data_IF_945129321385
#
_entry.id   IF_945129321385
#
_cell.length_a   1.000
_cell.length_b   1.000
_cell.length_c   1.000
_cell.angle_alpha   90.00
_cell.angle_beta   90.00
_cell.angle_gamma   90.00
#
_symmetry.space_group_name_H-M   'P 1'
#
loop_
_entity.id
_entity.type
_entity.pdbx_description
1 polymer ?
#
# COMPACT_ATOMS: atom_id res chain seq x y z
N UNK A 1 40.11 92.05 -27.60
CA UNK A 1 40.25 92.10 -29.11
C UNK A 1 40.94 91.06 -30.24
N UNK A 2 40.58 90.01 -29.89
CA UNK A 2 40.75 88.92 -31.16
C UNK A 2 39.53 88.43 -31.92
N UNK A 3 40.04 88.11 -33.41
CA UNK A 3 38.97 87.19 -34.40
C UNK A 3 40.08 88.14 -35.32
N UNK A 4 39.69 87.05 -37.15
CA UNK A 4 38.89 85.80 -37.05
C UNK A 4 39.88 84.85 -37.76
N UNK A 5 39.53 83.74 -38.11
CA UNK A 5 39.03 83.26 -39.72
C UNK A 5 40.19 81.89 -40.45
N UNK A 6 39.97 80.71 -40.43
CA UNK A 6 39.16 79.68 -41.37
C UNK A 6 38.86 78.65 -40.82
N UNK A 7 37.84 78.26 -41.12
CA UNK A 7 36.95 77.74 -42.27
C UNK A 7 37.78 76.55 -42.96
N UNK A 8 37.21 75.06 -42.94
CA UNK A 8 36.04 74.08 -43.23
C UNK A 8 36.27 72.60 -43.26
N UNK A 9 35.58 71.91 -42.82
CA UNK A 9 34.75 71.05 -43.66
C UNK A 9 33.53 70.44 -42.30
N UNK A 10 32.86 70.73 -43.08
CA UNK A 10 31.41 70.05 -42.07
C UNK A 10 30.98 68.36 -43.02
N UNK A 11 30.73 67.66 -42.13
CA UNK A 11 29.79 66.62 -42.22
C UNK A 11 29.33 66.36 -40.75
N UNK A 12 27.50 66.35 -40.57
CA UNK A 12 26.53 66.51 -40.39
C UNK A 12 26.20 64.85 -40.55
N UNK A 13 25.70 64.25 -39.44
CA UNK A 13 25.07 63.57 -39.00
C UNK A 13 24.14 63.36 -37.91
N UNK A 14 23.29 64.34 -37.58
CA UNK A 14 22.22 64.35 -36.50
C UNK A 14 21.09 62.45 -35.68
N UNK A 15 20.67 63.17 -35.01
CA UNK A 15 19.69 61.81 -34.16
C UNK A 15 19.69 60.66 -34.52
N UNK A 16 19.76 60.23 -32.54
CA UNK A 16 18.60 59.61 -31.97
C UNK A 16 18.79 59.41 -30.79
N UNK A 17 18.75 60.29 -29.57
CA UNK A 17 18.21 59.91 -28.59
C UNK A 17 17.91 58.34 -28.45
N UNK A 18 17.91 57.70 -27.70
CA UNK A 18 17.11 57.25 -26.75
C UNK A 18 17.40 56.24 -25.39
N UNK A 19 17.84 56.93 -24.11
CA UNK A 19 17.54 55.36 -23.09
C UNK A 19 17.31 53.95 -23.34
N UNK A 20 18.47 53.77 -23.02
CA UNK A 20 18.90 52.41 -22.74
C UNK A 20 19.79 52.02 -21.26
N UNK A 21 19.15 52.45 -20.63
CA UNK A 21 19.78 51.82 -18.96
C UNK A 21 18.36 51.51 -18.44
N UNK A 22 18.41 50.35 -17.93
CA UNK A 22 17.22 49.86 -16.76
C UNK A 22 17.00 48.43 -18.03
N UNK A 23 17.59 47.01 -18.68
CA UNK A 23 17.21 46.01 -18.57
C UNK A 23 17.80 45.24 -17.19
N UNK A 24 17.64 44.74 -15.99
CA UNK A 24 17.81 44.07 -15.49
C UNK A 24 17.05 42.52 -15.98
N UNK A 25 17.44 41.41 -16.11
CA UNK A 25 16.65 40.53 -16.15
C UNK A 25 15.93 40.06 -14.70
N UNK A 26 14.72 40.95 -14.41
CA UNK A 26 14.15 40.33 -13.06
C UNK A 26 13.67 38.91 -13.48
N UNK A 27 13.65 38.04 -11.78
CA UNK A 27 14.08 36.81 -12.03
C UNK A 27 12.12 36.40 -12.81
N UNK A 28 12.16 35.32 -14.25
CA UNK A 28 11.59 34.92 -14.76
C UNK A 28 10.64 34.21 -13.83
N UNK A 29 9.85 34.99 -13.16
CA UNK A 29 8.85 34.13 -13.06
C UNK A 29 7.73 33.22 -14.24
N UNK A 30 8.28 31.68 -13.76
CA UNK A 30 7.96 30.60 -14.82
C UNK A 30 6.54 30.71 -14.41
N UNK A 31 5.21 31.24 -15.00
CA UNK A 31 4.47 30.88 -14.50
C UNK A 31 3.46 29.24 -15.59
N UNK A 32 4.64 28.67 -16.02
CA UNK A 32 4.25 27.71 -16.67
C UNK A 32 4.65 26.57 -16.20
N UNK A 33 5.94 25.80 -15.43
CA UNK A 33 6.97 24.87 -14.59
C UNK A 33 5.48 24.49 -14.45
N UNK A 34 4.53 24.71 -13.36
CA UNK A 34 3.64 24.30 -11.99
C UNK A 34 2.62 22.95 -12.84
N UNK A 35 2.54 23.57 -13.92
CA UNK A 35 1.44 22.82 -14.84
C UNK A 35 1.88 21.61 -15.55
N UNK A 36 3.05 21.70 -16.31
CA UNK A 36 3.94 21.15 -17.21
C UNK A 36 4.15 19.33 -16.13
N UNK A 37 4.95 19.85 -14.46
CA UNK A 37 5.20 18.80 -14.57
C UNK A 37 4.28 17.71 -13.44
N UNK A 38 3.13 18.96 -13.07
CA UNK A 38 1.65 18.32 -12.72
C UNK A 38 0.93 17.02 -13.48
N UNK A 39 1.13 17.38 -14.99
CA UNK A 39 0.37 17.08 -16.23
C UNK A 39 1.27 15.77 -16.39
N UNK A 40 2.36 15.77 -16.06
CA UNK A 40 3.23 14.06 -16.10
C UNK A 40 3.10 13.56 -15.19
N UNK A 41 3.08 13.97 -13.75
CA UNK A 41 2.43 13.56 -12.57
C UNK A 41 1.24 12.53 -12.24
N UNK A 42 0.32 13.18 -13.23
CA UNK A 42 -1.03 12.72 -13.38
C UNK A 42 -0.96 11.33 -14.55
N UNK A 43 -0.46 12.05 -15.33
CA UNK A 43 -0.23 10.92 -16.56
C UNK A 43 0.48 9.55 -16.08
N UNK A 44 1.61 9.61 -14.96
CA UNK A 44 2.07 8.60 -14.61
C UNK A 44 0.80 7.69 -13.42
N UNK A 45 0.18 8.40 -12.70
CA UNK A 45 -1.09 8.36 -12.18
C UNK A 45 -2.03 7.24 -13.19
N UNK A 46 -2.44 7.82 -14.54
CA UNK A 46 -3.01 6.99 -15.02
C UNK A 46 -2.64 5.56 -15.60
N UNK A 47 -1.18 5.66 -15.95
CA UNK A 47 -0.84 4.82 -16.49
C UNK A 47 -0.23 3.52 -15.26
N UNK A 48 -0.70 3.41 -14.10
CA UNK A 48 -0.47 2.60 -12.72
C UNK A 48 -1.46 1.93 -12.90
N UNK A 49 -2.79 1.88 -13.58
CA UNK A 49 -3.33 0.35 -13.41
C UNK A 49 -3.32 -0.71 -13.99
N UNK A 50 -2.50 -1.04 -14.97
CA UNK A 50 -2.16 -2.07 -15.09
C UNK A 50 -0.14 -2.32 -15.36
N UNK A 51 0.06 -3.56 -15.09
CA UNK A 51 1.59 -3.90 -15.11
C UNK A 51 1.83 -3.36 -16.43
N UNK A 52 1.30 -3.67 -17.68
CA UNK A 52 1.61 -3.57 -18.83
C UNK A 52 2.07 -2.26 -18.87
N UNK A 53 1.81 -0.98 -18.07
CA UNK A 53 1.90 0.10 -18.55
C UNK A 53 2.70 0.70 -17.34
N UNK A 54 3.11 0.10 -16.50
CA UNK A 54 4.25 0.89 -15.61
C UNK A 54 5.55 1.09 -16.30
N UNK A 55 5.92 0.70 -17.44
CA UNK A 55 7.07 1.21 -17.66
C UNK A 55 6.85 2.91 -18.47
N UNK A 56 5.57 3.24 -19.12
CA UNK A 56 5.05 4.41 -19.62
C UNK A 56 5.00 5.22 -18.09
N UNK A 57 4.24 4.64 -17.05
CA UNK A 57 4.43 5.45 -15.59
C UNK A 57 5.45 6.12 -15.33
N UNK A 58 6.78 4.95 -15.44
CA UNK A 58 8.21 5.75 -15.05
C UNK A 58 8.13 6.33 -15.77
N UNK A 59 8.58 6.31 -16.90
CA UNK A 59 8.89 7.58 -18.31
C UNK A 59 8.18 9.13 -17.88
N UNK A 60 6.58 9.26 -17.69
CA UNK A 60 5.87 10.01 -17.37
C UNK A 60 6.25 10.57 -15.85
N UNK A 61 6.37 9.77 -14.88
CA UNK A 61 6.95 10.35 -13.68
C UNK A 61 8.60 11.13 -13.39
N UNK A 62 9.63 10.07 -14.27
CA UNK A 62 10.53 11.32 -14.66
C UNK A 62 10.94 12.20 -15.54
N UNK A 63 9.63 12.71 -16.41
CA UNK A 63 9.63 13.78 -16.70
C UNK A 63 9.13 15.12 -16.04
N UNK A 64 8.36 14.28 -14.92
CA UNK A 64 7.71 14.93 -13.56
C UNK A 64 9.07 15.66 -13.14
N UNK A 65 10.30 14.73 -12.91
CA UNK A 65 10.64 14.70 -11.86
C UNK A 65 12.11 15.93 -12.26
N UNK A 66 12.29 15.74 -13.35
CA UNK A 66 13.35 16.70 -14.35
C UNK A 66 12.82 17.93 -14.18
N UNK A 67 11.27 18.32 -14.44
CA UNK A 67 11.23 19.76 -13.84
C UNK A 67 11.18 19.87 -12.22
N UNK A 68 10.30 18.79 -11.42
CA UNK A 68 11.04 19.08 -10.19
C UNK A 68 11.44 18.71 -9.24
N UNK A 69 12.96 18.27 -9.61
CA UNK A 69 13.55 17.09 -8.71
C UNK A 69 13.59 16.97 -7.34
N UNK A 70 12.76 17.60 -6.41
CA UNK A 70 12.65 17.95 -5.52
C UNK A 70 10.68 17.53 -4.59
N UNK A 71 10.34 17.71 -5.86
CA UNK A 71 8.62 17.30 -5.33
C UNK A 71 8.56 15.81 -4.67
N UNK A 72 8.10 16.00 -3.46
CA UNK A 72 8.08 14.67 -2.41
C UNK A 72 7.03 13.75 -2.84
N UNK A 73 5.85 14.13 -3.75
CA UNK A 73 4.67 13.50 -4.23
C UNK A 73 5.17 12.95 -5.26
N UNK A 74 6.11 13.70 -5.92
CA UNK A 74 6.74 12.56 -7.38
C UNK A 74 7.71 11.80 -7.31
N UNK A 75 8.56 12.02 -6.30
CA UNK A 75 9.15 11.04 -5.54
C UNK A 75 8.67 9.57 -5.36
N UNK A 76 7.62 9.66 -4.29
CA UNK A 76 6.95 8.98 -3.77
C UNK A 76 6.01 8.33 -4.81
N UNK A 77 5.56 8.77 -6.10
CA UNK A 77 5.31 8.29 -6.98
C UNK A 77 5.91 7.09 -8.07
N UNK A 78 7.26 7.85 -8.17
CA UNK A 78 8.32 7.26 -8.16
C UNK A 78 9.20 5.79 -7.98
N UNK A 79 8.83 5.94 -6.11
CA UNK A 79 9.28 4.69 -5.29
C UNK A 79 8.25 3.99 -5.20
N UNK A 80 7.10 3.75 -5.89
CA UNK A 80 5.77 2.96 -5.71
C UNK A 80 5.88 2.26 -7.74
N UNK A 81 5.95 2.79 -8.37
CA UNK A 81 6.71 2.49 -9.87
C UNK A 81 7.50 1.25 -9.35
N UNK A 82 8.79 1.97 -9.41
CA UNK A 82 10.02 1.37 -9.20
C UNK A 82 9.58 0.04 -8.42
N UNK A 83 9.08 0.09 -7.10
CA UNK A 83 8.22 -0.99 -6.52
C UNK A 83 7.67 -2.45 -7.26
N UNK A 84 7.00 -1.85 -7.72
CA UNK A 84 5.75 -2.48 -9.08
C UNK A 84 6.77 -3.38 -9.91
N UNK A 85 7.43 -2.82 -10.68
CA UNK A 85 8.47 -3.28 -11.85
C UNK A 85 9.15 -4.32 -11.47
N UNK A 86 9.97 -3.76 -10.92
CA UNK A 86 11.56 -5.16 -10.37
C UNK A 86 11.07 -5.19 -8.96
N UNK A 87 10.55 -5.19 -7.97
CA UNK A 87 10.29 -5.70 -6.61
C UNK A 87 11.90 -4.90 -5.69
N UNK A 88 12.40 -3.44 -6.23
CA UNK A 88 13.74 -3.02 -5.76
C UNK A 88 13.12 -2.11 -4.45
N UNK A 89 13.15 -2.66 -3.82
CA UNK A 89 13.20 -2.23 -2.32
C UNK A 89 14.26 -1.31 -2.24
N UNK A 90 15.53 -1.94 -2.55
CA UNK A 90 16.66 -0.55 -2.17
C UNK A 90 16.43 0.48 -2.76
N UNK A 91 15.87 0.88 -4.09
CA UNK A 91 16.02 1.82 -4.49
C UNK A 91 14.05 2.79 -4.23
N UNK A 92 13.14 2.14 -4.28
CA UNK A 92 12.19 2.23 -3.32
C UNK A 92 12.46 2.99 -2.13
N UNK A 93 12.82 2.57 -0.90
CA UNK A 93 13.17 3.40 0.39
C UNK A 93 14.02 4.39 0.11
N UNK A 94 15.22 4.12 -0.71
CA UNK A 94 15.82 5.61 -0.99
C UNK A 94 15.05 6.92 -1.36
N UNK A 95 14.23 6.64 -2.32
CA UNK A 95 13.34 7.71 -3.06
C UNK A 95 12.62 8.15 -2.18
N UNK A 96 11.40 7.29 -0.81
CA UNK A 96 11.09 7.70 0.21
C UNK A 96 11.72 8.27 1.31
N UNK A 97 12.87 7.79 1.69
CA UNK A 97 13.55 8.93 2.45
C UNK A 97 13.49 9.99 2.00
N UNK A 98 13.99 10.15 0.51
CA UNK A 98 14.41 11.40 0.07
C UNK A 98 13.24 12.39 0.48
N UNK A 99 12.18 11.61 0.00
CA UNK A 99 10.91 12.19 0.13
C UNK A 99 10.44 12.82 1.61
N UNK A 100 10.49 11.79 2.64
CA UNK A 100 10.56 12.49 3.62
C UNK A 100 11.20 13.36 4.44
N UNK A 101 12.79 13.58 3.69
CA UNK A 101 13.56 14.69 4.57
C UNK A 101 12.98 16.00 3.82
N UNK A 102 11.99 15.99 2.87
CA UNK A 102 11.27 17.05 2.02
C UNK A 102 10.68 17.29 2.73
N UNK A 103 9.78 16.66 2.71
CA UNK A 103 8.23 16.54 3.82
C UNK A 103 8.13 15.24 4.81
N UNK A 104 8.21 15.96 6.04
CA UNK A 104 8.33 14.47 6.98
C UNK A 104 7.20 13.84 7.47
N UNK A 105 5.99 14.64 7.25
CA UNK A 105 4.82 14.55 7.36
C UNK A 105 4.20 13.72 5.99
N UNK A 106 4.43 13.47 4.76
CA UNK A 106 4.17 13.02 3.46
C UNK A 106 3.26 12.10 3.49
N UNK A 107 2.00 12.13 4.04
CA UNK A 107 0.96 10.60 3.77
C UNK A 107 1.51 9.59 3.55
N UNK A 108 1.49 9.65 1.44
CA UNK A 108 1.71 8.50 1.01
C UNK A 108 3.08 7.86 0.78
N UNK A 109 3.97 8.78 1.25
CA UNK A 109 5.56 8.35 1.79
C UNK A 109 5.58 7.63 2.85
N UNK A 110 5.04 8.27 4.10
CA UNK A 110 4.56 7.34 4.95
C UNK A 110 4.06 5.37 5.37
N UNK A 111 3.24 6.17 4.39
CA UNK A 111 2.02 4.97 4.28
C UNK A 111 3.39 3.77 3.38
N UNK A 112 3.66 3.98 2.29
CA UNK A 112 3.90 3.41 1.51
C UNK A 112 5.36 2.57 2.38
N UNK A 113 6.16 3.56 2.93
CA UNK A 113 7.62 2.86 3.49
C UNK A 113 6.74 2.26 4.43
N UNK A 114 5.78 2.23 5.76
CA UNK A 114 5.53 1.17 6.51
C UNK A 114 5.39 0.07 5.96
N UNK A 115 4.03 0.07 4.72
CA UNK A 115 3.95 -0.91 3.75
C UNK A 115 4.58 -1.76 3.47
N UNK A 116 6.25 -1.57 2.72
CA UNK A 116 7.01 -2.00 2.12
C UNK A 116 7.93 -2.58 3.41
N UNK A 117 8.36 -1.85 4.59
CA UNK A 117 8.81 -2.36 6.31
C UNK A 117 8.11 -3.51 6.25
N UNK A 118 6.84 -3.75 6.42
CA UNK A 118 6.26 -4.78 7.02
C UNK A 118 6.39 -6.28 6.49
N UNK A 119 6.27 -5.73 4.56
CA UNK A 119 6.50 -6.45 3.89
C UNK A 119 7.58 -7.59 3.74
N UNK A 120 9.28 -6.54 4.23
CA UNK A 120 10.24 -7.47 4.61
C UNK A 120 9.89 -8.15 5.80
N UNK A 121 9.44 -7.73 6.46
CA UNK A 121 9.43 -8.59 8.03
C UNK A 121 9.89 -7.36 9.12
N UNK A 122 10.78 -6.43 8.50
CA UNK A 122 11.15 -5.05 9.38
C UNK A 122 9.75 -4.74 9.99
N UNK A 123 9.46 -5.30 10.96
CA UNK A 123 8.24 -4.88 12.23
C UNK A 123 8.92 -3.73 12.71
N UNK A 124 9.71 -3.30 13.20
CA UNK A 124 10.06 -2.10 14.05
C UNK A 124 10.08 -0.55 13.06
N UNK A 125 10.49 -0.66 11.98
CA UNK A 125 10.73 0.04 10.86
C UNK A 125 8.62 0.31 10.28
N UNK A 126 8.23 -0.67 9.96
CA UNK A 126 6.72 -0.87 10.25
C UNK A 126 5.51 -0.08 11.23
N UNK A 127 6.16 -0.46 12.46
CA UNK A 127 5.63 -0.11 13.49
C UNK A 127 5.92 1.67 13.92
N UNK A 128 7.16 1.87 13.92
CA UNK A 128 7.40 3.56 14.37
C UNK A 128 7.25 3.94 12.77
N UNK A 129 7.14 3.80 11.27
CA UNK A 129 6.74 4.87 10.54
C UNK A 129 5.13 5.07 10.50
N UNK A 130 4.39 4.04 10.75
CA UNK A 130 3.05 3.65 10.70
C UNK A 130 2.72 4.51 12.12
N UNK A 131 2.97 5.14 12.95
CA UNK A 131 3.18 6.00 14.09
C UNK A 131 3.19 7.30 14.08
N UNK A 132 4.02 7.62 12.60
CA UNK A 132 4.59 8.93 12.51
C UNK A 132 2.88 9.42 11.50
N UNK A 133 2.38 8.59 10.88
CA UNK A 133 1.24 8.68 10.44
C UNK A 133 -0.18 8.53 11.30
N UNK A 134 -0.32 7.77 12.86
CA UNK A 134 -1.11 8.24 13.57
C UNK A 134 -1.33 9.55 13.97
N UNK A 135 0.14 9.90 14.70
CA UNK A 135 0.75 11.05 15.23
C UNK A 135 -0.20 12.68 14.73
N UNK A 136 0.10 11.98 13.11
CA UNK A 136 0.08 13.20 12.41
C UNK A 136 -1.81 13.41 12.50
N UNK A 137 -2.46 12.64 11.99
CA UNK A 137 -3.34 12.62 11.85
C UNK A 137 -4.64 11.86 13.23
N UNK A 138 -4.72 11.61 14.24
CA UNK A 138 -4.90 10.95 14.99
C UNK A 138 -6.53 10.49 15.06
N UNK A 139 -7.00 11.36 14.38
CA UNK A 139 -8.71 11.46 14.15
C UNK A 139 -9.14 10.07 12.90
N UNK A 140 -7.69 10.45 12.21
CA UNK A 140 -8.08 9.76 10.69
C UNK A 140 -7.87 8.00 10.92
N UNK A 141 -8.86 7.69 10.52
CA UNK A 141 -9.42 6.34 10.28
C UNK A 141 -8.32 5.16 9.67
N UNK A 142 -7.89 6.12 8.38
CA UNK A 142 -6.76 5.19 7.53
C UNK A 142 -5.60 5.06 8.39
N UNK A 143 -5.20 6.10 8.63
CA UNK A 143 -4.07 5.95 10.05
C UNK A 143 -4.01 5.62 10.99
N UNK A 144 -5.05 5.73 11.59
CA UNK A 144 -5.41 4.42 13.30
C UNK A 144 -5.40 2.78 12.38
N UNK A 145 -5.74 2.69 11.19
CA UNK A 145 -5.78 1.29 10.69
C UNK A 145 -4.32 0.90 10.50
N UNK A 146 -3.47 1.76 9.72
CA UNK A 146 -2.57 1.26 9.48
C UNK A 146 -1.40 1.40 10.65
N UNK A 147 -1.29 2.07 11.38
CA UNK A 147 -0.66 2.07 13.00
C UNK A 147 -1.07 0.39 13.95
N UNK A 148 -2.51 -0.28 13.55
CA UNK A 148 -2.65 -1.13 14.39
C UNK A 148 -2.49 -2.56 13.37
N UNK A 149 -1.98 -2.39 12.17
CA UNK A 149 -2.17 -3.06 11.29
C UNK A 149 -0.51 -4.02 10.92
N UNK A 150 0.47 -2.54 11.80
CA UNK A 150 1.80 -2.91 11.75
C UNK A 150 1.87 -3.20 13.23
N UNK A 151 0.98 -2.59 14.31
CA UNK A 151 1.37 -3.31 15.98
C UNK A 151 0.75 -4.87 15.82
N UNK A 152 -0.32 -4.92 14.95
CA UNK A 152 -0.63 -6.81 15.00
C UNK A 152 0.00 -7.41 14.09
N UNK A 153 1.19 -7.02 13.13
CA UNK A 153 2.52 -7.60 12.42
C UNK A 153 3.46 -7.75 13.11
N UNK A 154 3.66 -6.71 14.52
CA UNK A 154 4.63 -6.68 15.21
C UNK A 154 4.63 -8.01 16.44
N UNK A 155 2.93 -8.20 16.34
CA UNK A 155 2.99 -9.41 17.47
C UNK A 155 2.49 -8.70 18.62
N UNK A 156 2.24 -7.28 18.54
CA UNK A 156 1.41 -5.99 19.93
C UNK A 156 0.12 -6.54 19.37
N UNK A 157 -0.59 -7.44 19.35
CA UNK A 157 -1.82 -7.52 19.94
C UNK A 157 -2.90 -6.87 20.45
N UNK A 158 -2.08 -6.97 21.33
CA UNK A 158 -3.19 -5.70 22.66
C UNK A 158 -3.07 -3.88 22.34
N UNK A 159 -1.88 -3.95 21.75
CA UNK A 159 -1.71 -2.28 21.41
C UNK A 159 -2.71 -2.60 20.31
N UNK A 160 -2.16 -2.98 18.97
CA UNK A 160 -3.13 -3.07 17.86
C UNK A 160 -4.48 -2.84 18.21
N UNK A 161 -4.96 -3.74 18.78
CA UNK A 161 -6.41 -3.91 19.59
C UNK A 161 -6.62 -2.64 19.76
N UNK A 162 -6.17 -1.83 20.42
CA UNK A 162 -6.50 -0.76 21.25
C UNK A 162 -6.92 0.46 20.48
N UNK A 163 -5.94 0.37 19.13
CA UNK A 163 -5.97 1.49 18.21
C UNK A 163 -7.24 1.50 17.34
N UNK A 164 -6.99 -0.20 17.07
CA UNK A 164 -8.13 -0.71 15.94
C UNK A 164 -9.80 -0.65 16.42
N UNK A 165 -9.59 -0.50 18.04
CA UNK A 165 -11.54 -0.79 18.70
C UNK A 165 -12.00 0.26 17.98
N UNK A 166 -11.60 1.65 18.34
CA UNK A 166 -12.16 3.24 18.24
C UNK A 166 -12.48 3.25 16.58
N UNK A 167 -12.02 2.49 15.75
CA UNK A 167 -11.99 2.87 14.77
C UNK A 167 -13.29 1.26 14.14
N UNK A 168 -13.59 0.20 14.78
CA UNK A 168 -14.28 -0.75 14.70
C UNK A 168 -15.24 -0.05 15.14
N UNK A 169 -15.60 0.67 15.85
CA UNK A 169 -16.99 1.17 16.76
C UNK A 169 -17.40 2.19 15.95
N UNK A 170 -16.80 3.22 14.73
CA UNK A 170 -16.87 3.92 13.96
C UNK A 170 -17.33 3.51 13.00
N UNK A 171 -16.42 2.30 12.36
CA UNK A 171 -16.93 1.71 11.15
C UNK A 171 -16.95 0.20 11.13
N UNK A 172 -18.49 -0.03 11.99
CA UNK A 172 -18.49 -1.65 12.10
C UNK A 172 -18.35 -2.82 10.95
N UNK A 173 -18.65 -2.52 9.64
CA UNK A 173 -18.28 -3.16 8.72
C UNK A 173 -17.28 -2.96 8.10
N UNK A 174 -15.84 -1.94 8.38
CA UNK A 174 -14.83 -2.05 7.80
C UNK A 174 -13.73 -2.90 7.56
N UNK A 175 -13.80 -4.09 6.42
CA UNK A 175 -13.29 -5.15 6.05
C UNK A 175 -12.35 -5.39 6.40
N UNK A 176 -11.10 -4.10 6.44
CA UNK A 176 -9.67 -4.18 7.12
C UNK A 176 -9.91 -4.00 7.80
N UNK A 177 -10.67 -3.79 9.38
CA UNK A 177 -10.43 -3.44 10.52
C UNK A 177 -11.02 -4.66 11.22
N UNK A 178 -12.22 -5.10 10.90
CA UNK A 178 -12.81 -6.82 10.69
C UNK A 178 -11.59 -8.13 10.73
N UNK A 179 -10.71 -8.16 9.85
CA UNK A 179 -9.39 -8.98 9.75
C UNK A 179 -8.62 -8.75 10.64
N UNK A 180 -8.32 -7.50 10.88
CA UNK A 180 -6.99 -7.20 11.74
C UNK A 180 -7.60 -7.89 13.54
N UNK A 181 -8.84 -7.49 13.90
CA UNK A 181 -9.41 -7.67 14.78
C UNK A 181 -9.85 -9.30 14.91
N UNK A 182 -10.26 -9.89 13.97
CA UNK A 182 -10.04 -11.73 13.98
C UNK A 182 -8.62 -11.99 13.93
N UNK A 183 -7.88 -11.62 13.54
CA UNK A 183 -6.32 -12.35 13.77
C UNK A 183 -5.87 -11.67 14.92
N UNK A 184 -6.37 -10.53 16.01
CA UNK A 184 -5.50 -10.58 17.25
C UNK A 184 -6.50 -11.13 17.74
N UNK A 185 -8.16 -11.48 18.14
CA UNK A 185 -8.64 -12.14 18.70
C UNK A 185 -8.28 -13.87 18.45
N UNK A 186 -7.48 -14.60 16.97
CA UNK A 186 -7.21 -15.80 17.06
C UNK A 186 -6.03 -16.01 17.86
N UNK A 187 -5.03 -15.06 17.83
CA UNK A 187 -3.66 -15.22 18.29
C UNK A 187 -3.85 -14.84 19.73
N UNK A 188 -4.90 -14.37 20.57
CA UNK A 188 -4.78 -14.35 21.98
C UNK A 188 -6.30 -15.14 22.51
N UNK A 189 -6.74 -16.15 21.64
CA UNK A 189 -7.45 -17.32 21.77
C UNK A 189 -8.85 -16.97 21.93
N UNK A 190 -9.27 -15.69 21.79
CA UNK A 190 -10.73 -15.64 22.38
C UNK A 190 -11.34 -15.85 20.96
N UNK A 191 -11.71 -16.78 20.96
CA UNK A 191 -12.10 -17.84 19.52
C UNK A 191 -13.67 -17.36 19.57
N UNK A 192 -14.43 -16.96 20.01
CA UNK A 192 -15.78 -16.19 20.13
C UNK A 192 -15.67 -15.31 19.91
N UNK A 193 -15.03 -14.01 19.88
CA UNK A 193 -14.90 -12.74 19.50
C UNK A 193 -14.43 -12.97 17.90
N UNK A 194 -13.21 -13.84 17.49
CA UNK A 194 -12.82 -14.09 16.47
C UNK A 194 -13.54 -14.92 15.68
N UNK A 195 -15.04 -15.76 15.61
CA UNK A 195 -16.27 -16.28 14.93
C UNK A 195 -17.06 -14.97 14.52
N UNK A 196 -17.20 -14.29 15.67
CA UNK A 196 -18.03 -12.92 15.35
C UNK A 196 -17.10 -11.86 14.21
N UNK A 197 -16.23 -11.41 14.51
CA UNK A 197 -15.24 -10.75 13.61
C UNK A 197 -15.31 -11.50 12.11
N UNK A 198 -14.89 -12.69 11.78
CA UNK A 198 -14.71 -13.24 10.40
C UNK A 198 -16.51 -13.44 10.31
N UNK A 199 -17.29 -13.53 10.96
CA UNK A 199 -19.00 -13.95 10.29
C UNK A 199 -19.11 -12.07 9.78
N UNK A 200 -18.93 -10.98 10.25
CA UNK A 200 -18.48 -9.42 9.95
C UNK A 200 -18.02 -9.65 8.38
N UNK A 201 -16.70 -10.24 8.24
CA UNK A 201 -16.16 -10.07 7.02
C UNK A 201 -17.19 -11.18 5.97
N UNK A 202 -17.55 -12.60 6.44
CA UNK A 202 -18.20 -13.02 5.33
C UNK A 202 -19.42 -12.40 5.27
N UNK A 203 -20.28 -11.68 5.44
CA UNK A 203 -21.14 -10.26 5.18
C UNK A 203 -21.10 -9.38 4.17
N UNK A 204 -19.54 -8.60 4.63
CA UNK A 204 -19.26 -7.71 3.82
C UNK A 204 -17.98 -7.97 2.37
N UNK A 205 -17.73 -9.05 2.65
CA UNK A 205 -16.94 -9.52 1.72
C UNK A 205 -17.52 -10.20 0.24
N UNK A 206 -17.90 -9.61 -0.77
CA UNK A 206 -18.25 -10.77 -2.01
C UNK A 206 -17.27 -11.10 -2.82
N UNK A 207 -15.93 -11.98 -2.09
CA UNK A 207 -14.81 -11.90 -3.18
C UNK A 207 -15.24 -13.23 -3.53
N UNK A 208 -13.98 -13.54 -4.21
CA UNK A 208 -13.75 -14.51 -5.13
C UNK A 208 -14.48 -15.79 -4.17
N UNK A 209 -15.18 -16.98 -4.69
CA UNK A 209 -14.74 -18.26 -3.74
C UNK A 209 -13.83 -18.83 -3.06
N UNK A 210 -12.81 -18.38 -3.79
CA UNK A 210 -11.60 -18.51 -3.28
C UNK A 210 -10.83 -18.20 -1.91
N UNK A 211 -11.45 -16.32 -2.36
CA UNK A 211 -10.91 -15.99 -0.53
C UNK A 211 -11.63 -15.76 0.26
N UNK A 212 -13.01 -16.34 0.09
CA UNK A 212 -14.05 -16.28 0.90
C UNK A 212 -14.02 -18.06 1.43
N UNK A 213 -13.39 -18.93 0.58
CA UNK A 213 -12.90 -20.08 1.38
C UNK A 213 -11.53 -20.19 2.80
N UNK A 214 -10.66 -19.25 2.64
CA UNK A 214 -9.69 -18.74 3.92
C UNK A 214 -10.75 -18.33 5.17
N UNK A 215 -11.68 -17.35 4.84
CA UNK A 215 -12.48 -17.08 6.25
C UNK A 215 -13.38 -17.82 6.32
N UNK A 216 -14.04 -18.68 5.72
CA UNK A 216 -14.86 -20.02 6.45
C UNK A 216 -13.90 -21.11 6.97
N UNK A 217 -12.90 -20.98 6.21
CA UNK A 217 -11.54 -22.13 7.01
C UNK A 217 -11.22 -22.00 8.62
N UNK A 218 -10.54 -20.26 8.43
CA UNK A 218 -10.53 -19.51 9.66
C UNK A 218 -11.32 -20.05 11.03
N UNK A 219 -12.53 -19.24 10.34
CA UNK A 219 -13.90 -19.50 11.29
C UNK A 219 -14.06 -20.94 11.79
N UNK A 220 -13.71 -22.23 11.21
CA UNK A 220 -14.24 -23.34 11.29
C UNK A 220 -13.06 -23.62 12.05
N UNK A 221 -11.77 -23.03 11.98
CA UNK A 221 -10.69 -23.72 12.83
C UNK A 221 -11.15 -22.93 14.32
N UNK A 222 -11.83 -22.16 14.35
CA UNK A 222 -12.28 -21.36 15.56
C UNK A 222 -13.33 -21.90 16.31
N UNK A 223 -14.08 -22.63 15.07
CA UNK A 223 -15.39 -23.65 15.88
C UNK A 223 -14.51 -24.55 16.43
N UNK A 224 -13.76 -25.70 16.00
CA UNK A 224 -12.89 -26.69 16.64
C UNK A 224 -12.13 -26.09 17.97
N UNK A 225 -11.20 -25.26 18.13
CA UNK A 225 -11.16 -24.84 19.07
C UNK A 225 -12.00 -24.54 20.62
N UNK A 226 -13.33 -24.01 20.10
CA UNK A 226 -14.12 -23.94 21.03
C UNK A 226 -15.03 -25.39 21.11
N UNK A 227 -14.56 -26.36 20.78
CA UNK A 227 -15.52 -27.83 20.59
C UNK A 227 -16.53 -27.64 19.99
N UNK A 228 -16.95 -26.75 19.03
CA UNK A 228 -17.89 -27.08 17.97
C UNK A 228 -18.00 -28.01 16.45
N UNK A 229 -17.44 -29.01 17.11
CA UNK A 229 -16.92 -29.49 16.07
C UNK A 229 -17.56 -29.88 14.78
N UNK A 230 -19.07 -30.07 14.97
CA UNK A 230 -19.86 -30.37 13.68
C UNK A 230 -19.88 -29.23 13.16
N UNK A 231 -19.88 -28.27 13.57
CA UNK A 231 -19.95 -26.48 12.68
C UNK A 231 -18.20 -26.50 12.10
N UNK A 232 -17.42 -27.21 12.64
CA UNK A 232 -15.76 -27.17 12.07
C UNK A 232 -16.25 -27.86 10.89
N UNK A 233 -16.25 -29.42 11.33
CA UNK A 233 -16.64 -30.13 9.77
C UNK A 233 -17.10 -29.11 8.87
N UNK A 234 -18.59 -29.09 9.09
CA UNK A 234 -19.10 -28.42 7.77
C UNK A 234 -18.63 -27.63 7.14
N UNK A 235 -18.19 -26.31 7.62
CA UNK A 235 -17.42 -25.03 7.67
C UNK A 235 -16.33 -25.57 6.68
N UNK A 236 -15.35 -26.83 7.28
CA UNK A 236 -13.81 -27.34 5.89
C UNK A 236 -14.92 -27.85 5.32
N UNK A 237 -15.52 -28.56 4.98
CA UNK A 237 -15.97 -29.12 3.93
C UNK A 237 -16.34 -28.51 3.20
N UNK A 238 -16.73 -27.42 2.93
CA UNK A 238 -17.26 -25.47 2.38
C UNK A 238 -16.29 -25.29 1.90
N UNK A 239 -14.74 -24.93 2.58
CA UNK A 239 -14.07 -24.42 2.07
C UNK A 239 -13.00 -25.55 1.29
N UNK A 240 -12.89 -26.13 1.40
CA UNK A 240 -12.57 -27.65 0.92
C UNK A 240 -13.16 -27.36 -0.60
N UNK A 241 -14.16 -27.24 -0.85
CA UNK A 241 -14.92 -27.31 -2.19
C UNK A 241 -15.07 -26.12 -2.63
N UNK A 242 -14.77 -24.85 -1.83
CA UNK A 242 -14.41 -23.74 -2.51
C UNK A 242 -13.21 -23.10 -2.92
N UNK A 243 -11.92 -23.93 -2.40
CA UNK A 243 -10.80 -23.58 -2.65
C UNK A 243 -10.02 -25.58 -2.98
N UNK A 244 -10.39 -25.74 -3.90
CA UNK A 244 -9.95 -27.59 -3.73
C UNK A 244 -8.32 -27.87 -3.63
N UNK A 245 -7.75 -26.55 -4.43
CA UNK A 245 -6.42 -26.71 -4.57
C UNK A 245 -5.38 -26.90 -2.84
N UNK A 246 -6.17 -25.86 -2.43
CA UNK A 246 -5.48 -25.56 -1.32
C UNK A 246 -5.53 -26.83 -0.39
N UNK A 247 -4.04 -27.05 -0.03
CA UNK A 247 -3.54 -28.15 0.35
C UNK A 247 -4.38 -28.63 2.26
N UNK A 248 -3.99 -27.26 2.52
CA UNK A 248 -4.35 -26.89 4.26
C UNK A 248 -5.63 -27.14 4.53
N UNK A 249 -6.15 -26.87 3.75
CA UNK A 249 -7.58 -26.72 4.40
C UNK A 249 -7.77 -28.37 4.50
N UNK A 250 -7.47 -28.96 3.08
CA UNK A 250 -7.43 -30.83 3.69
C UNK A 250 -6.91 -31.34 4.83
N UNK A 251 -6.01 -31.04 4.74
CA UNK A 251 -5.15 -31.37 5.83
C UNK A 251 -5.57 -30.72 7.23
N UNK A 252 -6.12 -29.89 7.50
CA UNK A 252 -6.76 -29.92 8.51
C UNK A 252 -8.03 -30.10 8.90
N UNK A 253 -9.01 -30.75 7.52
CA UNK A 253 -10.41 -31.16 7.66
C UNK A 253 -9.67 -33.00 8.35
N UNK A 254 -8.80 -33.55 7.43
CA UNK A 254 -8.43 -34.75 7.52
C UNK A 254 -7.87 -35.21 9.46
N UNK A 255 -7.51 -33.98 10.06
CA UNK A 255 -6.91 -34.05 10.99
C UNK A 255 -8.13 -33.93 12.35
N UNK A 256 -9.20 -33.32 11.98
CA UNK A 256 -10.65 -33.50 12.77
C UNK A 256 -11.14 -34.72 12.65
N UNK A 257 -10.77 -35.29 11.35
CA UNK A 257 -11.79 -36.54 10.90
C UNK A 257 -11.03 -37.67 11.55
N UNK A 258 -9.78 -37.30 11.70
CA UNK A 258 -9.13 -38.85 12.78
C UNK A 258 -9.59 -38.08 13.86
N UNK A 259 -9.35 -37.32 14.78
CA UNK A 259 -10.06 -37.32 15.82
C UNK A 259 -11.15 -37.30 16.54
N UNK A 260 -12.21 -37.47 15.44
CA UNK A 260 -13.34 -37.72 15.75
C UNK A 260 -13.97 -39.16 15.16
N UNK A 261 -13.14 -40.04 14.67
CA UNK A 261 -12.84 -41.42 14.16
C UNK A 261 -13.83 -41.61 12.95
N UNK A 262 -13.73 -40.20 12.22
CA UNK A 262 -14.39 -40.67 10.58
C UNK A 262 -13.49 -41.10 10.23
N UNK A 263 -13.05 -42.34 10.18
CA UNK A 263 -11.33 -42.89 9.40
C UNK A 263 -11.79 -43.12 8.23
N UNK A 264 -13.04 -43.43 7.22
CA UNK A 264 -12.95 -43.35 6.53
C UNK A 264 -13.34 -42.12 5.35
N UNK A 265 -14.08 -41.11 6.02
CA UNK A 265 -14.04 -39.53 5.38
C UNK A 265 -12.31 -39.15 5.28
N UNK A 266 -11.61 -39.35 6.41
CA UNK A 266 -9.86 -39.24 6.66
C UNK A 266 -9.60 -39.45 5.30
N UNK A 267 -9.09 -40.76 4.94
CA UNK A 267 -8.73 -41.81 4.08
C UNK A 267 -9.44 -40.85 2.50
N UNK A 268 -10.75 -41.01 2.32
CA UNK A 268 -11.12 -40.67 1.52
C UNK A 268 -10.43 -38.95 0.91
N UNK A 269 -10.30 -37.66 1.85
CA UNK A 269 -9.86 -36.82 1.67
C UNK A 269 -7.86 -37.06 1.53
N UNK A 270 -7.41 -37.56 2.24
CA UNK A 270 -6.09 -38.54 1.90
C UNK A 270 -5.73 -38.68 0.32
N UNK A 271 -6.72 -39.72 0.01
CA UNK A 271 -6.48 -39.86 -1.57
C UNK A 271 -6.87 -38.60 -2.35
N UNK A 272 -7.73 -37.87 -2.41
CA UNK A 272 -7.61 -36.21 -2.83
C UNK A 272 -6.38 -35.70 -3.14
N UNK A 273 -6.03 -35.33 -1.64
CA UNK A 273 -4.65 -34.68 -1.68
C UNK A 273 -3.91 -35.04 -1.84
N UNK A 274 -3.46 -36.15 -1.90
CA UNK A 274 -2.05 -37.18 -3.00
C UNK A 274 -2.36 -37.00 -4.45
N UNK A 275 -3.82 -36.87 -4.80
CA UNK A 275 -4.35 -36.82 -6.46
C UNK A 275 -3.65 -35.15 -6.74
N UNK A 276 -4.00 -34.35 -5.68
CA UNK A 276 -3.78 -32.99 -5.84
C UNK A 276 -2.34 -32.89 -5.86
N UNK A 277 -1.37 -33.10 -5.20
CA UNK A 277 0.21 -33.14 -5.04
C UNK A 277 0.16 -33.72 -6.19
N UNK A 278 0.29 -35.02 -6.79
CA UNK A 278 0.32 -35.51 -7.45
C UNK A 278 0.45 -34.79 -9.34
N UNK A 279 -0.49 -33.85 -9.20
CA UNK A 279 -1.08 -33.23 -10.45
C UNK A 279 -0.67 -31.47 -10.06
N UNK A 280 0.75 -32.01 -9.22
CA UNK A 280 1.09 -30.26 -9.02
C UNK A 280 2.71 -30.35 -9.55
N UNK A 281 2.99 -31.75 -9.51
CA UNK A 281 4.77 -31.70 -9.88
C UNK A 281 4.32 -31.75 -11.46
N UNK A 282 5.85 -30.51 -11.97
CA UNK A 282 6.15 -30.49 -13.49
C UNK A 282 6.79 -31.52 -13.77
N UNK A 283 6.62 -32.04 -14.68
CA UNK A 283 7.27 -33.51 -15.69
C UNK A 283 8.50 -32.85 -15.84
#
# INVERSE_FOLDING_TARGET
MAQPSRQLTVILVCLLCFCLACLAPGPLVVYGANGAGNSHYELAGRYMSSRNNLHKALSSIERALAIEPENANYLVRKAEIVYEISEDEKTSFGLLDKALKLSPRNRQALTLKAKLAAQRGDQDLAVSTARLLYEGAPADADARIAYGRALVGAGKYIEGAQILEPVLKEQPRNPAVLDLMALVDEKRQNWTRAISHLNGLLEVLHGTPYARSELIARRSLAYERLGKTDLALSGLREAVKLGPTNHKFRLELISILKKTGDIAGAQKEETALKKLEADMLPF
#
